data_IF_577372421754
#
_entry.id   IF_577372421754
#
_cell.length_a   1.000
_cell.length_b   1.000
_cell.length_c   1.000
_cell.angle_alpha   90.00
_cell.angle_beta   90.00
_cell.angle_gamma   90.00
#
_symmetry.space_group_name_H-M   'P 1'
#
loop_
_entity.id
_entity.type
_entity.pdbx_description
1 polymer ?
#
# COMPACT_ATOMS: atom_id res chain seq x y z
N UNK A 1 -3.73 19.58 21.48
CA UNK A 1 -5.07 19.27 22.04
C UNK A 1 -6.17 19.44 21.81
N UNK A 2 -7.58 18.67 21.82
CA UNK A 2 -8.33 18.53 21.43
C UNK A 2 -9.52 18.85 22.03
N UNK A 3 -10.53 19.24 21.93
CA UNK A 3 -11.71 19.85 22.68
C UNK A 3 -12.74 18.62 23.49
N UNK A 4 -13.18 18.57 23.96
CA UNK A 4 -13.91 17.71 25.58
C UNK A 4 -15.15 17.89 24.54
N UNK A 5 -15.67 16.02 24.23
CA UNK A 5 -16.97 16.10 23.95
C UNK A 5 -18.70 16.47 24.66
N UNK A 6 -17.93 16.51 25.99
CA UNK A 6 -18.92 17.33 26.89
C UNK A 6 -19.36 18.61 26.25
N UNK A 7 -18.66 19.21 25.87
CA UNK A 7 -18.86 20.56 25.25
C UNK A 7 -19.97 20.98 24.58
N UNK A 8 -20.33 19.64 24.17
CA UNK A 8 -21.38 19.73 23.22
C UNK A 8 -22.42 18.65 22.98
N UNK A 9 -23.61 18.82 22.04
CA UNK A 9 -24.34 17.94 22.02
C UNK A 9 -24.61 16.54 21.28
N UNK A 10 -25.03 15.50 21.26
CA UNK A 10 -24.41 14.35 20.59
C UNK A 10 -24.14 14.30 19.43
N UNK A 11 -24.92 14.55 18.98
CA UNK A 11 -25.33 15.27 17.08
C UNK A 11 -23.81 15.33 16.64
N UNK A 12 -23.20 16.45 17.53
CA UNK A 12 -21.80 16.74 17.03
C UNK A 12 -20.42 16.00 18.03
N UNK A 13 -20.61 14.84 18.43
CA UNK A 13 -19.76 14.14 19.12
C UNK A 13 -19.42 13.36 18.14
N UNK A 14 -17.99 12.98 18.21
CA UNK A 14 -16.88 11.70 17.24
C UNK A 14 -16.53 10.89 18.16
N UNK A 15 -16.20 9.61 17.67
CA UNK A 15 -15.54 8.67 18.50
C UNK A 15 -14.36 8.79 18.03
N UNK A 16 -13.13 8.93 18.36
CA UNK A 16 -11.60 9.30 18.07
C UNK A 16 -10.22 8.24 18.37
N UNK A 17 -9.58 7.90 17.36
CA UNK A 17 -8.34 7.32 18.29
C UNK A 17 -6.96 8.29 18.63
N UNK A 18 -6.36 7.94 19.48
CA UNK A 18 -5.72 8.67 20.46
C UNK A 18 -3.95 8.16 20.52
N UNK A 19 -3.35 8.72 19.91
CA UNK A 19 -1.74 8.39 19.80
C UNK A 19 -1.29 8.93 21.71
N UNK A 20 -0.52 8.01 22.23
CA UNK A 20 -0.08 7.76 23.69
C UNK A 20 1.05 7.75 23.14
N UNK A 21 1.91 8.45 23.33
CA UNK A 21 3.29 8.42 23.13
C UNK A 21 4.00 8.73 25.07
N UNK A 22 4.91 7.14 24.92
CA UNK A 22 5.24 6.85 26.70
C UNK A 22 6.87 6.33 26.81
N UNK A 23 7.34 6.36 28.01
CA UNK A 23 8.30 5.32 28.01
C UNK A 23 8.05 5.15 29.18
N UNK A 24 8.70 3.52 29.18
CA UNK A 24 8.72 3.28 30.95
C UNK A 24 9.19 3.61 32.10
N UNK A 25 8.17 3.09 33.33
CA UNK A 25 9.14 3.71 34.57
C UNK A 25 10.75 2.63 34.78
N UNK A 26 11.90 3.09 35.22
CA UNK A 26 12.86 2.00 35.46
C UNK A 26 11.86 0.40 36.36
N UNK A 27 12.97 -0.45 35.90
CA UNK A 27 12.02 -1.88 36.02
C UNK A 27 10.56 -2.27 35.51
N UNK A 28 9.75 -1.07 34.82
CA UNK A 28 8.40 -1.38 34.90
C UNK A 28 8.32 -2.64 33.30
N UNK A 29 6.89 -2.47 32.97
CA UNK A 29 6.57 -3.80 31.95
C UNK A 29 5.82 -3.01 30.90
N UNK A 30 6.07 -2.96 29.98
CA UNK A 30 5.12 -1.89 28.41
C UNK A 30 3.94 -2.90 28.79
N UNK A 31 3.61 -4.09 28.78
CA UNK A 31 2.52 -4.70 28.86
C UNK A 31 1.39 -4.06 30.05
N UNK A 32 2.17 -3.52 31.34
CA UNK A 32 1.35 -3.12 32.29
C UNK A 32 1.13 -1.15 31.81
N UNK A 33 -0.56 -0.69 32.00
CA UNK A 33 -0.51 0.58 31.65
C UNK A 33 0.29 1.61 32.93
N UNK A 34 0.08 1.04 33.99
CA UNK A 34 0.66 1.84 35.53
C UNK A 34 2.24 2.14 35.17
N UNK A 35 2.54 1.71 34.47
CA UNK A 35 3.93 1.42 33.96
C UNK A 35 4.64 2.83 33.66
N UNK A 36 3.62 3.06 32.61
CA UNK A 36 3.69 4.63 31.67
C UNK A 36 3.66 5.54 32.08
N UNK A 37 5.05 6.49 31.43
CA UNK A 37 5.18 7.71 32.06
C UNK A 37 4.93 8.56 30.24
N UNK A 38 3.90 8.87 30.57
CA UNK A 38 3.10 9.56 29.03
C UNK A 38 4.28 11.01 28.58
N UNK A 39 4.48 10.45 27.35
CA UNK A 39 5.36 11.83 26.68
C UNK A 39 4.63 12.62 26.03
N UNK A 40 3.17 12.36 25.34
CA UNK A 40 2.73 12.86 24.58
C UNK A 40 1.31 12.69 24.40
N UNK A 41 0.37 13.03 24.26
CA UNK A 41 -1.03 12.56 23.59
C UNK A 41 -1.32 13.35 22.90
N UNK A 42 -2.26 13.06 21.93
CA UNK A 42 -2.57 13.96 20.69
C UNK A 42 -3.57 13.13 19.85
N UNK A 43 -4.70 13.58 18.76
CA UNK A 43 -6.17 12.60 18.38
C UNK A 43 -4.55 12.09 17.42
N UNK A 44 -5.56 10.84 17.04
CA UNK A 44 -4.40 10.07 15.57
C UNK A 44 -5.30 10.20 14.42
N UNK A 45 -6.90 9.83 14.51
CA UNK A 45 -8.00 9.50 13.47
C UNK A 45 -9.15 9.25 13.95
N UNK A 46 -10.20 9.44 13.42
CA UNK A 46 -11.74 8.98 13.09
C UNK A 46 -11.75 7.73 13.72
N UNK A 47 -12.66 7.15 14.55
CA UNK A 47 -12.96 5.41 14.48
C UNK A 47 -13.76 5.65 13.61
N UNK A 48 -13.85 4.60 12.23
CA UNK A 48 -15.22 4.14 11.62
C UNK A 48 -15.30 2.92 10.98
N UNK A 49 -16.87 3.01 11.34
CA UNK A 49 -17.49 1.73 11.10
C UNK A 49 -16.81 0.63 10.12
N UNK A 50 -16.39 1.25 8.96
CA UNK A 50 -16.24 -0.09 8.34
C UNK A 50 -14.74 -0.25 8.16
N UNK A 51 -13.97 -0.06 8.80
CA UNK A 51 -12.83 -0.49 8.94
C UNK A 51 -12.51 -0.90 10.65
N UNK A 52 -13.55 -1.24 11.09
CA UNK A 52 -13.36 -1.37 12.93
C UNK A 52 -12.74 -2.77 13.05
N UNK A 53 -12.32 -3.83 12.24
CA UNK A 53 -11.73 -4.72 12.77
C UNK A 53 -10.33 -4.51 12.31
N UNK A 54 -9.73 -3.86 11.24
CA UNK A 54 -8.37 -3.02 11.37
C UNK A 54 -8.12 -2.19 12.92
N UNK A 55 -9.02 -1.08 12.91
CA UNK A 55 -8.75 -0.25 13.66
C UNK A 55 -8.57 -1.12 15.40
N UNK A 56 -9.81 -1.54 15.62
CA UNK A 56 -9.75 -2.48 16.71
C UNK A 56 -8.34 -3.69 17.33
N UNK A 57 -7.51 -4.07 16.15
CA UNK A 57 -6.35 -4.75 15.93
C UNK A 57 -5.34 -4.00 16.38
N UNK A 58 -5.27 -2.69 15.86
CA UNK A 58 -4.84 -1.74 15.85
C UNK A 58 -4.38 -0.65 17.05
N UNK A 59 -5.54 -0.47 17.91
CA UNK A 59 -5.27 0.34 18.78
C UNK A 59 -4.96 -0.88 19.98
N UNK A 60 -5.11 -2.07 20.02
CA UNK A 60 -4.25 -3.12 20.99
C UNK A 60 -2.40 -3.06 20.75
N UNK A 61 -2.45 -2.77 19.57
CA UNK A 61 -0.75 -2.59 19.63
C UNK A 61 -0.04 -1.25 20.30
N UNK A 62 1.04 -2.45 20.99
CA UNK A 62 2.23 -0.96 21.29
C UNK A 62 3.46 -1.45 20.68
N UNK A 63 4.06 -0.50 20.18
CA UNK A 63 5.30 -0.68 18.78
C UNK A 63 6.21 0.51 20.01
N UNK A 64 7.94 0.02 20.11
CA UNK A 64 8.89 0.44 20.04
C UNK A 64 8.83 1.54 18.65
N UNK A 65 8.92 2.58 19.16
CA UNK A 65 9.47 3.80 18.00
C UNK A 65 10.98 4.46 17.94
N UNK A 66 11.70 4.34 19.10
CA UNK A 66 12.81 4.94 18.74
C UNK A 66 13.53 4.89 19.96
N UNK A 67 15.03 4.99 20.73
CA UNK A 67 15.38 5.12 21.52
C UNK A 67 15.17 6.02 22.60
N UNK A 68 15.14 7.04 23.76
CA UNK A 68 14.34 7.76 24.53
C UNK A 68 15.88 8.93 24.24
N UNK A 69 17.16 8.54 23.87
CA UNK A 69 17.64 9.56 23.56
C UNK A 69 17.42 10.63 22.76
N UNK A 70 16.98 9.39 21.00
CA UNK A 70 16.78 10.48 19.96
C UNK A 70 15.15 10.83 20.01
N UNK A 71 14.71 11.03 21.30
CA UNK A 71 13.18 11.36 21.58
C UNK A 71 13.06 12.94 21.69
N UNK A 72 12.97 13.84 20.91
CA UNK A 72 12.70 15.50 21.04
C UNK A 72 11.15 15.90 21.42
N UNK A 73 11.02 15.98 22.84
CA UNK A 73 9.57 16.80 22.96
C UNK A 73 9.20 17.98 22.35
N UNK A 74 9.92 18.92 21.93
CA UNK A 74 9.96 20.02 21.50
C UNK A 74 9.55 19.91 19.74
N UNK A 75 9.91 18.81 19.35
CA UNK A 75 9.26 18.41 18.05
C UNK A 75 8.14 17.69 17.93
N UNK A 76 7.65 18.27 16.58
CA UNK A 76 5.83 17.27 16.21
C UNK A 76 6.67 15.81 16.29
N UNK A 77 5.77 14.90 16.76
CA UNK A 77 5.98 13.69 17.08
C UNK A 77 6.32 12.73 15.57
N UNK A 78 5.69 13.34 14.39
CA UNK A 78 6.62 12.78 12.67
C UNK A 78 7.75 13.34 12.58
N UNK A 79 7.79 14.71 12.59
CA UNK A 79 8.99 15.10 12.01
C UNK A 79 9.91 14.18 13.18
N UNK A 80 10.03 13.96 14.46
CA UNK A 80 11.04 13.45 15.30
C UNK A 80 10.99 11.93 14.67
N UNK A 81 9.97 11.23 14.52
CA UNK A 81 10.16 9.95 14.06
C UNK A 81 10.69 9.64 12.56
N UNK A 82 10.57 10.45 11.53
CA UNK A 82 11.37 11.12 10.34
C UNK A 82 12.48 11.10 10.03
N UNK A 83 13.04 12.47 11.13
CA UNK A 83 14.79 12.62 11.50
C UNK A 83 15.01 11.23 12.23
N UNK A 84 14.48 10.27 13.25
CA UNK A 84 15.26 8.97 13.25
C UNK A 84 15.24 8.24 12.59
N UNK A 85 14.47 7.58 11.26
CA UNK A 85 14.23 6.91 10.44
C UNK A 85 15.35 7.37 9.72
N UNK A 86 15.49 8.28 9.38
CA UNK A 86 16.74 9.30 8.50
C UNK A 86 18.19 8.83 9.17
N UNK A 87 18.73 8.56 10.44
CA UNK A 87 19.83 8.44 10.77
C UNK A 87 19.60 6.68 11.08
N UNK A 88 18.71 6.11 11.63
CA UNK A 88 18.45 4.58 11.45
C UNK A 88 17.21 3.87 10.83
N UNK A 89 17.77 3.29 9.80
CA UNK A 89 16.27 3.10 8.88
C UNK A 89 16.40 1.67 9.58
N UNK A 90 17.52 0.91 9.86
CA UNK A 90 17.26 -0.53 10.48
C UNK A 90 17.07 -0.30 12.00
N UNK A 91 16.07 0.48 12.69
CA UNK A 91 16.37 0.13 14.10
C UNK A 91 15.44 -1.25 14.39
N UNK A 92 16.69 -1.98 15.64
CA UNK A 92 16.00 -2.91 16.10
C UNK A 92 16.01 -2.72 17.67
N UNK A 93 14.83 -2.86 17.84
CA UNK A 93 14.64 -2.38 19.13
C UNK A 93 14.61 -3.56 20.63
N UNK A 94 15.44 -5.18 20.01
CA UNK A 94 15.34 -5.91 20.87
C UNK A 94 17.27 -5.50 21.54
N UNK A 95 17.54 -4.81 21.05
CA UNK A 95 19.11 -4.02 21.75
C UNK A 95 18.98 -3.07 22.52
N UNK A 96 17.91 -2.99 23.21
CA UNK A 96 17.71 -1.66 24.31
C UNK A 96 16.78 -2.38 25.38
N UNK A 97 17.25 -2.38 26.67
CA UNK A 97 16.27 -2.15 27.57
C UNK A 97 14.95 -1.44 27.60
N UNK A 98 13.68 -1.90 28.00
CA UNK A 98 12.45 -1.05 28.18
C UNK A 98 12.26 -0.25 28.17
N UNK A 99 12.80 0.94 29.57
CA UNK A 99 12.82 1.83 30.16
C UNK A 99 13.96 2.93 29.13
N UNK A 100 14.76 2.18 28.36
CA UNK A 100 15.77 3.21 27.06
C UNK A 100 14.59 3.47 26.23
N UNK A 101 13.92 2.80 25.81
CA UNK A 101 12.89 2.96 24.94
C UNK A 101 11.40 4.42 24.72
N UNK A 102 11.17 4.68 23.53
CA UNK A 102 9.90 5.36 23.18
C UNK A 102 8.75 4.27 22.84
N UNK A 103 7.79 4.16 23.65
CA UNK A 103 6.61 3.55 22.82
C UNK A 103 5.69 4.46 22.19
N UNK A 104 4.69 3.91 21.21
CA UNK A 104 3.09 4.20 20.77
C UNK A 104 2.46 3.51 21.03
N UNK A 105 1.19 3.41 21.67
CA UNK A 105 0.32 2.84 22.06
C UNK A 105 -0.83 3.65 21.35
N UNK A 106 -2.17 3.57 21.52
CA UNK A 106 -3.79 3.63 21.05
C UNK A 106 -4.47 3.92 21.80
N UNK A 107 -5.79 4.62 22.37
CA UNK A 107 -6.83 4.63 23.52
C UNK A 107 -8.08 5.25 22.13
N UNK A 108 -8.64 5.21 22.65
CA UNK A 108 -10.20 5.75 22.32
C UNK A 108 -10.68 6.75 23.07
N UNK A 109 -11.02 7.39 22.48
CA UNK A 109 -11.80 9.08 23.35
C UNK A 109 -13.01 9.19 22.93
N UNK A 110 -13.50 10.36 23.08
CA UNK A 110 -14.77 11.64 22.02
C UNK A 110 -14.25 12.63 21.94
N UNK A 111 -14.44 13.32 20.78
CA UNK A 111 -14.27 15.02 20.61
C UNK A 111 -15.29 15.05 20.03
N UNK A 112 -15.45 16.52 19.57
CA UNK A 112 -15.85 17.31 18.62
C UNK A 112 -15.77 17.21 17.43
N UNK A 113 -16.91 16.93 16.58
CA UNK A 113 -16.68 16.50 15.20
C UNK A 113 -17.90 16.30 14.18
N UNK A 114 -16.84 15.17 13.10
CA UNK A 114 -18.38 15.15 12.47
C UNK A 114 -17.58 13.39 12.09
N UNK A 115 -17.88 12.66 11.31
CA UNK A 115 -17.10 11.05 11.18
C UNK A 115 -15.81 10.94 10.68
N UNK A 116 -15.17 12.54 9.54
CA UNK A 116 -14.45 12.78 8.72
C UNK A 116 -13.47 13.70 9.76
N UNK A 117 -13.68 14.27 10.46
CA UNK A 117 -13.00 15.39 10.73
C UNK A 117 -12.85 15.37 12.28
N UNK A 118 -11.93 15.75 13.06
CA UNK A 118 -12.13 17.00 14.73
C UNK A 118 -12.34 17.91 14.48
N UNK A 119 -13.49 18.48 14.39
CA UNK A 119 -13.80 20.36 14.07
C UNK A 119 -14.62 20.43 15.05
N UNK A 120 -14.75 21.79 15.27
CA UNK A 120 -15.21 22.63 16.61
C UNK A 120 -16.77 23.18 15.60
N UNK A 121 -16.87 23.23 14.65
CA UNK A 121 -17.53 24.14 13.19
C UNK A 121 -18.54 23.25 12.30
N UNK A 122 -19.08 23.48 11.60
CA UNK A 122 -20.23 23.21 10.56
C UNK A 122 -19.58 24.17 9.12
N UNK A 123 -19.67 23.63 8.35
CA UNK A 123 -19.04 24.73 7.16
C UNK A 123 -20.25 24.74 6.42
N UNK A 124 -21.30 26.30 5.70
CA UNK A 124 -21.67 26.32 5.00
C UNK A 124 -21.30 26.57 3.90
N UNK A 125 -22.44 25.50 3.33
CA UNK A 125 -22.31 25.25 1.50
C UNK A 125 -22.14 26.16 0.89
N UNK A 126 -21.32 26.72 -0.69
CA UNK A 126 -21.68 28.13 -0.67
C UNK A 126 -23.06 28.60 -1.57
N UNK A 127 -23.47 27.00 -2.12
CA UNK A 127 -24.38 26.80 -3.55
C UNK A 127 -25.84 26.48 -2.52
N UNK A 128 -26.04 25.30 -1.73
CA UNK A 128 -27.34 25.16 -0.65
C UNK A 128 -27.65 25.84 0.09
N UNK A 129 -26.65 26.45 1.03
CA UNK A 129 -26.59 27.15 1.93
C UNK A 129 -26.26 26.92 3.49
N UNK A 130 -26.55 25.40 3.32
CA UNK A 130 -26.60 24.52 4.76
C UNK A 130 -25.65 24.19 4.88
N UNK A 131 -25.90 23.63 6.28
CA UNK A 131 -24.77 23.61 7.54
C UNK A 131 -24.30 22.22 7.31
N UNK A 132 -23.15 21.90 7.18
CA UNK A 132 -22.51 20.38 7.26
C UNK A 132 -21.20 20.36 7.69
N UNK A 133 -20.71 18.97 8.65
CA UNK A 133 -19.87 18.61 9.63
C UNK A 133 -18.48 19.23 8.38
N UNK A 134 -18.18 18.63 7.30
CA UNK A 134 -17.57 18.78 6.31
C UNK A 134 -17.68 18.84 4.85
N UNK A 135 -16.65 19.20 4.11
CA UNK A 135 -17.24 18.65 2.48
C UNK A 135 -17.76 17.25 2.23
N UNK A 136 -16.80 16.55 3.04
CA UNK A 136 -17.59 14.84 2.86
C UNK A 136 -18.79 14.65 3.11
N UNK A 137 -19.19 15.22 3.96
CA UNK A 137 -20.49 15.21 4.83
C UNK A 137 -21.76 15.34 4.13
N UNK A 138 -20.97 16.69 2.96
CA UNK A 138 -22.28 17.28 2.15
C UNK A 138 -22.09 16.42 0.91
N UNK A 139 -21.54 16.51 0.63
CA UNK A 139 -21.38 15.44 -0.66
C UNK A 139 -22.03 13.94 -0.53
N UNK A 140 -21.68 13.54 0.51
CA UNK A 140 -22.85 12.00 0.45
C UNK A 140 -23.82 12.08 1.06
N UNK A 141 -24.92 13.61 1.60
CA UNK A 141 -26.16 13.99 1.46
C UNK A 141 -26.75 14.71 0.83
N UNK A 142 -25.97 15.33 -0.40
CA UNK A 142 -26.63 16.17 -1.68
C UNK A 142 -25.95 15.60 -3.05
N UNK A 143 -26.87 16.13 -3.80
CA UNK A 143 -26.42 15.30 -5.23
C UNK A 143 -25.72 16.18 -6.01
N UNK A 144 -24.82 17.37 -5.60
CA UNK A 144 -24.03 17.97 -5.85
C UNK A 144 -22.99 18.51 -4.98
N UNK A 145 -21.45 18.70 -5.70
CA UNK A 145 -20.47 18.83 -4.82
C UNK A 145 -20.30 19.93 -4.12
N UNK A 146 -19.78 20.01 -2.90
CA UNK A 146 -19.46 21.31 -2.30
C UNK A 146 -18.40 22.33 -2.57
N UNK A 147 -18.03 22.97 -3.59
CA UNK A 147 -16.88 23.92 -3.36
C UNK A 147 -16.27 24.96 -2.31
N UNK A 148 -15.40 23.82 -1.35
CA UNK A 148 -14.86 24.13 0.03
C UNK A 148 -14.40 25.32 -0.38
N UNK A 149 -13.43 25.94 -0.90
CA UNK A 149 -12.80 26.76 -1.34
C UNK A 149 -13.89 28.14 -1.07
N UNK A 150 -14.98 28.36 -0.91
CA UNK A 150 -15.79 29.25 -1.33
C UNK A 150 -16.50 29.53 -0.01
N UNK A 151 -16.30 28.59 0.50
CA UNK A 151 -16.51 28.68 2.17
C UNK A 151 -16.62 30.00 2.92
N UNK A 152 -17.43 30.99 3.36
CA UNK A 152 -17.56 32.24 3.91
C UNK A 152 -18.09 32.41 5.37
N UNK A 153 -19.19 31.18 5.79
CA UNK A 153 -19.77 31.59 7.08
C UNK A 153 -19.38 29.80 7.68
N UNK A 154 -19.32 29.82 8.88
CA UNK A 154 -19.43 28.81 10.19
C UNK A 154 -20.27 28.54 10.92
N UNK A 155 -20.77 27.67 11.17
CA UNK A 155 -21.88 27.78 12.36
C UNK A 155 -20.86 26.70 13.77
N UNK A 156 -21.35 27.87 14.94
CA UNK A 156 -20.16 27.05 15.87
C UNK A 156 -21.29 25.84 16.51
N UNK A 157 -20.10 24.83 16.85
CA UNK A 157 -20.85 23.42 17.10
C UNK A 157 -21.26 23.55 19.27
N UNK A 158 -20.11 24.46 19.94
CA UNK A 158 -20.38 24.74 20.63
C UNK A 158 -21.81 26.32 21.53
N UNK A 159 -21.79 26.84 20.68
CA UNK A 159 -22.94 27.56 21.02
C UNK A 159 -23.71 28.05 20.07
N UNK A 160 -23.91 27.01 18.64
CA UNK A 160 -24.81 27.26 17.64
C UNK A 160 -24.59 28.65 16.45
N UNK A 161 -23.77 29.52 17.16
CA UNK A 161 -23.65 30.73 16.59
C UNK A 161 -22.95 30.27 15.19
N UNK A 162 -23.83 31.24 14.20
CA UNK A 162 -23.44 31.32 12.57
C UNK A 162 -22.60 32.90 12.78
N UNK A 163 -20.85 32.46 12.28
CA UNK A 163 -19.69 33.20 11.99
C UNK A 163 -19.07 33.43 11.18
N UNK A 164 -18.62 34.31 10.52
CA UNK A 164 -17.73 34.47 9.13
C UNK A 164 -17.00 33.60 9.64
N UNK A 165 -16.06 32.60 8.57
CA UNK A 165 -14.75 32.00 8.29
C UNK A 165 -14.12 32.15 9.41
N UNK A 166 -13.30 31.65 10.49
CA UNK A 166 -12.55 31.77 11.21
C UNK A 166 -11.68 30.67 12.25
N UNK A 167 -10.77 30.74 12.71
CA UNK A 167 -10.58 29.60 13.42
C UNK A 167 -11.10 29.63 14.77
N UNK A 168 -11.52 30.25 15.21
CA UNK A 168 -12.39 30.40 16.13
C UNK A 168 -13.65 30.97 16.66
N UNK A 169 -14.13 30.55 17.32
CA UNK A 169 -16.21 31.52 17.16
C UNK A 169 -16.20 32.50 17.71
N UNK A 170 -15.96 33.66 16.93
CA UNK A 170 -16.63 35.01 17.62
C UNK A 170 -17.30 35.34 18.41
N UNK A 171 -18.46 34.23 18.69
CA UNK A 171 -19.28 34.31 20.22
C UNK A 171 -18.84 33.86 21.46
N UNK A 172 -18.59 32.24 21.45
CA UNK A 172 -17.70 31.65 22.41
C UNK A 172 -16.48 31.54 22.72
N UNK A 173 -15.65 32.32 21.75
CA UNK A 173 -14.42 31.85 21.97
C UNK A 173 -13.55 30.45 21.51
N UNK A 174 -14.34 29.70 21.75
CA UNK A 174 -13.65 27.84 21.12
C UNK A 174 -13.06 28.23 19.95
N UNK A 175 -12.20 27.36 20.18
CA UNK A 175 -11.02 27.14 18.52
C UNK A 175 -12.11 26.00 18.01
N UNK A 176 -11.62 26.10 16.39
CA UNK A 176 -12.50 25.53 15.60
C UNK A 176 -11.31 24.39 15.51
N UNK A 177 -10.04 24.53 14.82
CA UNK A 177 -8.92 23.51 14.97
C UNK A 177 -8.00 23.89 15.37
N UNK A 178 -6.47 22.61 15.51
CA UNK A 178 -5.66 23.37 15.69
C UNK A 178 -4.33 23.85 14.64
N UNK A 179 -5.09 23.14 13.41
CA UNK A 179 -4.55 23.37 11.97
C UNK A 179 -5.43 23.51 10.96
N UNK A 180 -5.11 24.52 10.26
CA UNK A 180 -6.30 24.85 8.87
C UNK A 180 -4.79 25.28 8.07
N UNK A 181 -6.06 25.06 6.92
CA UNK A 181 -5.64 25.86 5.59
C UNK A 181 -6.37 27.01 4.90
N UNK A 182 -6.38 28.24 4.80
CA UNK A 182 -7.20 29.08 4.67
C UNK A 182 -8.16 28.96 3.20
N UNK A 183 -6.72 28.50 2.07
CA UNK A 183 -7.22 28.46 0.58
C UNK A 183 -8.45 27.16 0.54
N UNK A 184 -7.66 26.06 1.06
CA UNK A 184 -8.46 24.90 1.52
C UNK A 184 -9.60 24.67 1.66
N UNK A 185 -10.01 25.73 2.60
CA UNK A 185 -10.68 25.94 4.13
C UNK A 185 -10.77 24.54 4.69
N UNK A 186 -9.91 23.67 4.76
CA UNK A 186 -9.49 22.82 5.58
C UNK A 186 -9.44 23.35 7.01
N UNK A 187 -9.58 22.34 8.41
CA UNK A 187 -10.06 22.37 9.66
C UNK A 187 -9.88 21.63 10.41
N UNK A 188 -8.82 21.09 11.34
CA UNK A 188 -8.53 20.15 11.73
C UNK A 188 -8.59 20.17 13.55
N UNK A 189 -8.34 19.52 14.44
CA UNK A 189 -7.58 19.36 15.87
C UNK A 189 -6.44 18.25 15.50
N UNK A 190 -6.52 17.47 14.57
CA UNK A 190 -5.69 16.30 14.55
C UNK A 190 -3.99 17.01 14.02
N UNK A 191 -3.51 17.12 14.23
CA UNK A 191 -2.26 18.11 14.24
C UNK A 191 -0.79 17.44 13.33
N UNK A 192 0.29 18.42 13.62
CA UNK A 192 1.51 17.69 12.84
C UNK A 192 2.23 16.47 13.68
N UNK A 193 1.81 16.13 14.76
CA UNK A 193 2.17 15.41 15.46
C UNK A 193 1.43 13.93 14.84
N UNK A 194 0.43 13.33 14.43
CA UNK A 194 0.12 13.06 13.46
C UNK A 194 -0.06 12.93 11.90
N UNK A 195 -0.66 14.22 11.55
CA UNK A 195 -0.64 13.84 10.06
C UNK A 195 -0.39 15.55 9.48
N UNK A 196 1.27 15.70 9.69
CA UNK A 196 1.64 17.23 8.97
C UNK A 196 0.66 17.30 7.28
N UNK A 197 0.40 18.26 7.15
CA UNK A 197 0.08 18.50 5.95
C UNK A 197 0.42 20.17 5.65
N UNK A 198 0.51 20.22 4.19
CA UNK A 198 0.98 21.63 3.14
C UNK A 198 0.44 21.59 2.37
N UNK A 199 -0.12 23.03 2.29
CA UNK A 199 -0.69 23.40 0.91
C UNK A 199 0.24 23.77 -0.36
N UNK A 200 -0.10 22.68 -1.64
CA UNK A 200 0.91 22.77 -2.52
C UNK A 200 -0.16 24.01 -3.17
N UNK A 201 0.89 25.24 -3.43
CA UNK A 201 0.17 26.20 -4.46
C UNK A 201 0.07 25.64 -5.99
N UNK A 202 1.22 24.85 -6.39
CA UNK A 202 1.16 24.52 -7.79
C UNK A 202 0.27 23.44 -8.13
N UNK A 203 -0.36 22.39 -6.90
CA UNK A 203 -1.63 21.66 -7.30
C UNK A 203 -2.85 22.04 -6.95
N UNK A 204 -2.71 23.38 -6.01
CA UNK A 204 -4.36 23.81 -5.08
C UNK A 204 -4.38 23.18 -4.54
N UNK A 205 -3.92 22.28 -3.58
CA UNK A 205 -4.70 21.63 -2.73
C UNK A 205 -3.68 21.25 -1.40
N UNK A 206 -4.01 20.77 -0.01
CA UNK A 206 -3.42 19.99 0.74
C UNK A 206 -3.17 18.71 0.58
N UNK A 207 -1.86 18.36 0.95
CA UNK A 207 -0.95 17.41 0.84
C UNK A 207 -1.01 17.02 2.24
N UNK A 208 -0.79 15.46 2.61
CA UNK A 208 -0.40 14.73 3.97
C UNK A 208 1.19 14.64 3.78
N UNK A 209 1.88 15.20 4.75
CA UNK A 209 3.47 14.96 4.76
C UNK A 209 3.90 16.39 5.24
N UNK A 210 5.52 16.28 5.66
CA UNK A 210 6.32 17.76 5.84
C UNK A 210 6.24 18.51 4.72
N UNK A 211 6.43 19.42 4.20
CA UNK A 211 6.63 20.19 2.77
C UNK A 211 7.79 20.11 2.42
N UNK A 212 9.06 20.06 2.99
CA UNK A 212 10.43 19.91 2.56
C UNK A 212 10.47 18.93 2.60
N UNK A 213 9.64 17.20 3.07
CA UNK A 213 10.00 16.05 1.87
C UNK A 213 9.29 15.82 0.71
N UNK A 214 8.93 16.80 0.08
CA UNK A 214 8.23 16.71 -1.15
C UNK A 214 8.45 18.06 -2.26
N UNK A 215 8.54 16.74 -3.51
CA UNK A 215 9.21 17.70 -4.76
C UNK A 215 7.79 17.69 -5.39
N UNK A 216 7.15 19.03 -5.94
CA UNK A 216 6.29 19.26 -6.85
C UNK A 216 7.11 18.94 -8.35
N UNK A 217 6.23 18.15 -8.94
CA UNK A 217 6.85 17.58 -10.62
C UNK A 217 5.84 18.90 -11.74
N UNK A 218 6.44 19.71 -12.28
CA UNK A 218 5.75 20.64 -13.00
C UNK A 218 5.09 19.55 -14.09
N UNK A 219 5.77 18.89 -14.93
CA UNK A 219 5.46 17.68 -15.86
C UNK A 219 4.40 16.59 -15.79
N UNK A 220 4.28 16.45 -14.81
CA UNK A 220 2.96 15.54 -14.25
C UNK A 220 1.98 15.99 -13.26
N UNK A 221 1.96 17.02 -12.68
CA UNK A 221 1.58 18.04 -12.05
C UNK A 221 0.90 17.42 -10.80
N UNK A 222 1.89 17.31 -9.89
CA UNK A 222 2.17 16.17 -8.55
C UNK A 222 3.41 16.29 -7.67
N UNK A 223 2.98 16.32 -6.32
CA UNK A 223 4.14 16.05 -5.55
C UNK A 223 4.31 14.60 -4.87
N UNK A 224 5.58 14.55 -5.44
CA UNK A 224 6.27 13.38 -5.08
C UNK A 224 7.24 13.78 -3.62
N UNK A 225 7.61 12.37 -3.35
CA UNK A 225 8.43 12.16 -2.08
C UNK A 225 9.64 12.42 -2.97
N UNK A 226 10.69 13.54 -1.93
CA UNK A 226 12.07 14.36 -2.90
C UNK A 226 13.46 13.04 -3.28
N UNK A 227 13.21 11.89 -2.02
CA UNK A 227 13.69 10.82 -2.22
C UNK A 227 13.47 9.97 -3.59
N UNK A 228 12.30 9.65 -3.87
CA UNK A 228 11.62 8.87 -5.35
C UNK A 228 11.85 10.24 -6.39
N UNK A 229 11.78 11.26 -6.04
CA UNK A 229 11.43 12.35 -7.27
C UNK A 229 11.89 12.27 -8.37
N UNK A 230 13.54 11.76 -8.57
CA UNK A 230 14.39 11.36 -9.82
C UNK A 230 13.83 10.31 -10.67
N UNK A 231 13.33 9.38 -9.72
CA UNK A 231 13.13 8.03 -9.82
C UNK A 231 11.27 7.90 -10.74
N UNK A 232 10.44 8.85 -10.23
CA UNK A 232 9.51 8.48 -10.78
C UNK A 232 8.92 8.33 -11.77
N UNK A 233 7.48 7.54 -11.82
CA UNK A 233 7.24 7.46 -13.54
C UNK A 233 6.25 8.66 -14.12
N UNK A 234 6.54 9.80 -14.38
CA UNK A 234 6.50 11.32 -14.90
C UNK A 234 5.24 10.47 -15.99
N UNK A 235 4.14 10.46 -15.87
CA UNK A 235 3.10 11.11 -16.41
C UNK A 235 2.43 12.10 -16.69
N UNK A 236 2.53 12.57 -17.72
CA UNK A 236 2.41 13.75 -18.33
C UNK A 236 0.37 13.85 -18.92
N UNK A 237 0.04 12.98 -18.35
CA UNK A 237 -1.67 12.59 -18.61
C UNK A 237 -1.89 11.85 -17.40
N UNK A 238 -1.26 12.43 -16.12
CA UNK A 238 -2.01 11.55 -14.95
C UNK A 238 -3.55 11.89 -14.93
N UNK A 239 -4.26 11.05 -15.40
CA UNK A 239 -5.97 11.44 -15.37
C UNK A 239 -6.02 11.84 -13.70
N UNK A 240 -7.26 12.75 -14.19
CA UNK A 240 -7.93 13.58 -12.81
C UNK A 240 -8.95 12.35 -12.70
N UNK A 241 -8.82 11.42 -12.92
CA UNK A 241 -10.39 10.43 -12.72
C UNK A 241 -9.44 9.22 -12.02
N UNK A 242 -10.37 8.44 -11.62
CA UNK A 242 -10.13 7.19 -11.18
C UNK A 242 -9.82 6.24 -12.42
N UNK A 243 -9.08 5.54 -12.65
CA UNK A 243 -9.41 4.39 -13.67
C UNK A 243 -10.64 3.67 -12.99
N UNK A 244 -10.57 3.48 -12.30
CA UNK A 244 -11.66 1.87 -11.67
C UNK A 244 -13.40 2.75 -11.60
N UNK A 245 -13.59 3.28 -10.76
CA UNK A 245 -14.62 4.51 -10.28
C UNK A 245 -15.15 5.87 -10.94
N UNK A 246 -13.96 6.07 -11.83
CA UNK A 246 -14.08 7.32 -12.72
C UNK A 246 -14.37 8.76 -11.99
N UNK A 247 -14.18 8.74 -10.56
CA UNK A 247 -14.15 9.61 -9.90
C UNK A 247 -12.66 10.18 -9.60
N UNK A 248 -13.07 11.53 -9.51
CA UNK A 248 -12.24 12.83 -9.31
C UNK A 248 -11.15 12.03 -8.56
N UNK A 249 -10.09 12.06 -8.69
CA UNK A 249 -8.85 11.93 -8.00
C UNK A 249 -8.58 13.05 -6.97
N UNK A 250 -8.60 14.63 -7.16
CA UNK A 250 -8.42 15.67 -6.49
C UNK A 250 -9.20 15.78 -5.45
N UNK A 251 -10.23 15.74 -5.81
CA UNK A 251 -11.14 16.02 -5.13
C UNK A 251 -11.96 14.43 -4.04
N UNK A 252 -10.82 13.88 -4.19
CA UNK A 252 -11.22 12.46 -3.45
C UNK A 252 -10.77 12.78 -1.94
N UNK A 253 -11.31 11.70 -1.09
CA UNK A 253 -10.28 11.79 0.18
C UNK A 253 -9.42 10.71 0.10
N UNK A 254 -9.55 9.70 -0.69
CA UNK A 254 -8.82 8.48 -0.14
C UNK A 254 -7.35 8.68 -1.29
N UNK A 255 -6.72 8.44 -0.53
CA UNK A 255 -5.12 8.72 -1.46
C UNK A 255 -4.70 7.93 -2.80
N UNK A 256 -3.82 7.79 -3.57
CA UNK A 256 -3.82 7.61 -4.51
C UNK A 256 -3.06 6.47 -4.60
N UNK A 257 -3.19 5.14 -5.53
CA UNK A 257 -2.59 4.09 -5.66
C UNK A 257 -1.82 4.70 -6.63
N UNK A 258 -0.54 4.86 -6.61
CA UNK A 258 0.72 4.80 -7.55
C UNK A 258 0.90 3.46 -8.73
N UNK A 259 0.09 3.50 -9.80
CA UNK A 259 0.39 2.76 -10.50
C UNK A 259 1.57 2.30 -11.55
N UNK A 260 1.99 2.07 -11.81
CA UNK A 260 3.49 2.08 -13.06
C UNK A 260 3.03 2.17 -14.21
N UNK A 261 2.39 1.84 -14.47
CA UNK A 261 1.63 2.26 -15.55
C UNK A 261 1.43 3.98 -15.86
N UNK A 262 1.41 4.40 -14.94
CA UNK A 262 1.32 5.91 -15.02
C UNK A 262 -0.57 6.34 -15.15
N UNK A 263 -1.57 4.94 -14.96
CA UNK A 263 -2.63 5.10 -14.43
C UNK A 263 -3.26 5.59 -13.31
N UNK A 264 -3.96 6.30 -12.72
CA UNK A 264 -4.63 6.46 -12.02
C UNK A 264 -5.52 6.07 -10.75
N UNK A 265 -5.46 5.97 -9.48
CA UNK A 265 -6.67 5.12 -8.98
C UNK A 265 -6.54 5.31 -7.48
N UNK A 266 -7.74 5.78 -6.89
CA UNK A 266 -7.88 5.30 -5.39
C UNK A 266 -7.40 4.55 -4.70
N UNK A 267 -6.67 5.07 -3.62
CA UNK A 267 -6.10 3.22 -2.86
C UNK A 267 -7.49 2.21 -2.43
N UNK A 268 -8.42 3.04 -2.12
CA UNK A 268 -9.91 2.14 -1.67
C UNK A 268 -10.47 1.24 -3.22
N UNK A 269 -10.45 2.12 -4.04
CA UNK A 269 -10.80 0.95 -5.56
C UNK A 269 -9.10 -0.04 -5.86
N UNK A 270 -8.15 0.67 -5.57
CA UNK A 270 -7.25 -0.72 -5.64
C UNK A 270 -7.43 -1.48 -4.41
N UNK A 271 -7.60 -1.43 -3.80
CA UNK A 271 -8.13 -2.82 -2.38
C UNK A 271 -9.28 -3.39 -2.72
N UNK A 272 -10.17 -2.85 -3.45
CA UNK A 272 -10.90 -3.52 -3.92
C UNK A 272 -10.52 -4.62 -5.33
N UNK A 273 -9.75 -4.47 -6.00
CA UNK A 273 -9.13 -5.50 -7.38
C UNK A 273 -8.53 -6.24 -6.50
N UNK A 274 -7.82 -5.60 -5.71
CA UNK A 274 -6.62 -6.27 -5.27
C UNK A 274 -7.22 -7.68 -3.96
N UNK A 275 -8.44 -7.52 -3.34
CA UNK A 275 -9.20 -8.23 -2.63
C UNK A 275 -10.22 -9.18 -3.67
N UNK A 276 -10.31 -8.77 -4.83
CA UNK A 276 -10.43 -10.11 -6.27
C UNK A 276 -9.69 -10.91 -6.66
N UNK A 277 -8.19 -10.28 -5.95
CA UNK A 277 -7.43 -10.66 -6.79
C UNK A 277 -6.83 -10.47 -8.38
N UNK A 278 -6.92 -9.47 -8.40
CA UNK A 278 -7.06 -8.71 -9.73
C UNK A 278 -5.93 -7.44 -9.34
N UNK A 279 -4.26 -7.96 -10.06
CA UNK A 279 -3.57 -7.23 -9.80
C UNK A 279 -3.26 -6.53 -10.82
N UNK A 280 -4.33 -6.08 -12.04
CA UNK A 280 -4.27 -5.59 -13.20
C UNK A 280 -4.67 -4.25 -13.48
N UNK A 281 -4.05 -3.44 -13.73
CA UNK A 281 -4.58 -1.95 -14.17
C UNK A 281 -5.36 -2.60 -14.89
N UNK A 282 -7.22 -1.67 -15.14
CA UNK A 282 -8.48 -1.86 -15.93
C UNK A 282 -7.68 -1.50 -17.26
N UNK A 283 -7.02 -0.40 -17.10
CA UNK A 283 -7.09 0.56 -18.74
C UNK A 283 -6.07 -0.54 -19.59
N UNK A 284 -4.69 -0.53 -18.81
CA UNK A 284 -3.78 -1.27 -19.70
C UNK A 284 -3.41 -2.39 -19.45
N UNK A 285 -3.96 -2.97 -18.45
CA UNK A 285 -3.47 -4.46 -17.75
C UNK A 285 -2.12 -5.07 -17.05
N UNK A 286 -1.50 -4.09 -17.31
CA UNK A 286 -0.20 -3.78 -16.64
C UNK A 286 -0.37 -4.28 -15.06
N UNK A 287 0.78 -5.28 -14.13
CA UNK A 287 0.27 -5.28 -13.25
C UNK A 287 0.23 -3.73 -12.23
N UNK A 288 -0.28 -3.66 -10.98
CA UNK A 288 -0.82 -2.68 -10.33
C UNK A 288 -0.05 -2.76 -9.01
N UNK A 289 0.94 -3.77 -8.21
CA UNK A 289 1.60 -3.96 -7.85
C UNK A 289 3.18 -3.87 -7.57
N UNK A 290 3.84 -4.14 -6.34
CA UNK A 290 4.92 -4.41 -6.41
C UNK A 290 6.07 -5.11 -6.91
N UNK A 291 7.16 -4.87 -7.29
CA UNK A 291 8.36 -6.02 -7.62
C UNK A 291 8.22 -7.23 -6.69
N UNK A 292 8.50 -7.20 -5.09
CA UNK A 292 8.13 -8.45 -4.87
C UNK A 292 6.85 -9.02 -4.17
N UNK A 293 6.03 -8.27 -4.40
CA UNK A 293 4.74 -9.30 -4.83
C UNK A 293 4.81 -9.46 -6.32
N UNK A 294 5.29 -9.07 -7.02
CA UNK A 294 5.23 -9.61 -8.36
C UNK A 294 5.80 -10.91 -8.56
N UNK A 295 7.30 -11.45 -7.89
CA UNK A 295 8.38 -11.97 -7.65
C UNK A 295 7.66 -12.41 -6.67
N UNK A 296 6.62 -13.03 -5.73
CA UNK A 296 5.80 -13.84 -4.52
C UNK A 296 4.92 -14.40 -5.61
N UNK A 297 3.87 -13.61 -6.53
CA UNK A 297 2.86 -14.39 -7.52
C UNK A 297 3.35 -14.52 -8.11
N UNK A 298 5.05 -14.73 -9.01
CA UNK A 298 5.44 -15.17 -10.02
C UNK A 298 5.65 -16.41 -9.18
N UNK A 299 6.29 -17.02 -8.31
CA UNK A 299 6.26 -18.31 -7.38
C UNK A 299 5.30 -19.04 -7.09
N UNK A 300 4.26 -18.19 -7.21
CA UNK A 300 2.86 -19.34 -7.37
C UNK A 300 2.35 -19.73 -8.76
N UNK A 301 2.59 -18.80 -9.69
CA UNK A 301 2.33 -19.22 -11.12
C UNK A 301 3.09 -19.95 -11.34
N UNK A 302 4.47 -20.04 -10.95
CA UNK A 302 5.51 -21.35 -11.25
C UNK A 302 4.99 -22.35 -10.72
N UNK A 303 4.40 -22.45 -9.76
CA UNK A 303 4.02 -23.99 -9.08
C UNK A 303 2.85 -24.37 -9.96
N UNK A 304 1.74 -23.70 -10.09
CA UNK A 304 0.62 -23.86 -10.82
C UNK A 304 1.07 -24.49 -12.45
N UNK A 305 1.91 -23.92 -12.95
CA UNK A 305 2.57 -23.88 -14.18
C UNK A 305 3.35 -25.48 -13.98
N UNK A 306 4.27 -25.57 -13.07
CA UNK A 306 4.42 -27.42 -13.01
C UNK A 306 3.81 -28.40 -12.96
N UNK A 307 2.31 -28.37 -12.69
CA UNK A 307 1.67 -29.47 -11.64
C UNK A 307 0.40 -29.56 -13.49
N UNK A 308 0.87 -29.12 -14.79
CA UNK A 308 -0.32 -28.86 -16.05
C UNK A 308 0.18 -29.99 -16.63
N UNK A 309 -1.30 -30.42 -17.15
CA UNK A 309 -0.97 -31.20 -18.21
C UNK A 309 -0.58 -30.71 -19.58
N UNK A 310 0.39 -30.91 -20.65
CA UNK A 310 -0.06 -29.84 -21.74
C UNK A 310 -1.13 -30.42 -22.49
N UNK A 311 -2.37 -29.37 -22.96
CA UNK A 311 -3.30 -29.94 -23.94
C UNK A 311 -2.50 -29.58 -25.05
N UNK A 312 -2.53 -30.41 -25.70
CA UNK A 312 -2.25 -30.04 -27.90
C UNK A 312 -3.24 -29.09 -28.47
N UNK A 313 -3.73 -27.73 -27.70
CA UNK A 313 -4.19 -26.98 -28.20
C UNK A 313 -3.57 -25.11 -28.78
N UNK A 314 -3.00 -25.14 -30.09
CA UNK A 314 -1.87 -23.92 -30.14
C UNK A 314 -3.15 -22.77 -30.08
N UNK A 315 -2.23 -21.78 -29.21
CA UNK A 315 -2.80 -20.74 -29.08
C UNK A 315 -1.48 -19.59 -29.09
N UNK A 316 -1.97 -18.17 -29.17
CA UNK A 316 -1.18 -17.55 -30.11
C UNK A 316 -1.24 -15.99 -28.39
N UNK A 317 -0.01 -16.27 -27.62
CA UNK A 317 -0.37 -15.22 -25.92
C UNK A 317 0.29 -14.21 -26.38
N UNK A 318 -0.13 -12.68 -25.91
CA UNK A 318 0.48 -11.55 -25.00
C UNK A 318 0.78 -11.21 -24.16
N UNK A 319 1.51 -10.74 -23.63
CA UNK A 319 2.40 -10.48 -22.72
C UNK A 319 1.97 -8.94 -22.49
N UNK A 320 0.75 -8.38 -21.01
CA UNK A 320 0.78 -7.04 -20.91
C UNK A 320 1.86 -6.50 -20.40
N UNK A 321 2.80 -6.84 -20.01
CA UNK A 321 3.93 -6.07 -19.77
C UNK A 321 4.74 -5.32 -20.64
N UNK A 322 5.32 -6.06 -21.59
CA UNK A 322 6.16 -5.55 -22.50
C UNK A 322 5.88 -5.74 -23.79
N UNK A 323 4.70 -6.08 -24.09
CA UNK A 323 3.73 -6.23 -25.44
C UNK A 323 4.65 -7.55 -25.99
N UNK A 324 4.91 -8.12 -25.86
CA UNK A 324 5.72 -9.40 -26.76
C UNK A 324 4.76 -10.17 -27.07
N UNK A 325 4.59 -11.05 -27.94
CA UNK A 325 3.55 -11.55 -28.53
C UNK A 325 4.32 -13.23 -29.47
N UNK A 326 3.88 -14.40 -28.64
CA UNK A 326 4.20 -15.60 -28.69
C UNK A 326 3.60 -16.89 -28.50
N UNK A 327 3.85 -17.97 -29.56
CA UNK A 327 3.10 -18.63 -29.90
C UNK A 327 2.96 -20.04 -28.43
N UNK A 328 1.92 -20.49 -28.38
CA UNK A 328 2.56 -21.25 -26.94
C UNK A 328 1.44 -22.74 -27.10
N UNK A 329 1.26 -23.99 -26.27
CA UNK A 329 0.44 -24.79 -26.26
C UNK A 329 -0.26 -24.47 -25.52
N UNK A 330 -1.75 -24.28 -25.18
CA UNK A 330 -2.88 -23.98 -24.15
C UNK A 330 -2.14 -24.51 -22.72
N UNK A 331 -2.88 -24.03 -21.78
CA UNK A 331 -2.19 -23.93 -20.30
C UNK A 331 -2.98 -22.47 -19.91
N UNK A 332 -3.29 -23.11 -18.15
CA UNK A 332 -3.53 -22.23 -17.19
C UNK A 332 -2.74 -20.96 -16.88
N UNK A 333 -1.55 -20.96 -17.21
CA UNK A 333 -0.25 -19.65 -16.96
C UNK A 333 0.30 -19.81 -18.23
N UNK A 334 1.12 -18.61 -18.53
CA UNK A 334 1.87 -18.44 -19.66
C UNK A 334 3.08 -17.59 -18.66
N UNK A 335 4.43 -17.57 -19.25
CA UNK A 335 5.26 -17.34 -18.86
C UNK A 335 5.77 -16.79 -19.90
N UNK A 336 6.15 -15.25 -20.02
CA UNK A 336 6.69 -14.36 -20.64
C UNK A 336 8.20 -14.15 -20.48
N UNK A 337 9.59 -14.80 -21.11
CA UNK A 337 10.66 -15.24 -21.12
C UNK A 337 11.17 -13.66 -21.70
N UNK A 338 10.64 -12.91 -22.10
CA UNK A 338 11.67 -11.40 -22.41
C UNK A 338 11.37 -10.17 -20.82
N UNK A 339 10.33 -10.60 -20.08
CA UNK A 339 10.04 -9.84 -19.20
C UNK A 339 10.34 -10.60 -17.86
N UNK A 340 10.28 -12.03 -17.85
CA UNK A 340 9.96 -12.97 -16.66
C UNK A 340 8.78 -12.34 -15.71
N UNK A 341 8.01 -12.45 -16.65
CA UNK A 341 6.40 -12.22 -15.98
C UNK A 341 5.41 -13.01 -16.77
N UNK A 342 4.53 -13.70 -15.72
CA UNK A 342 3.10 -14.16 -16.01
C UNK A 342 1.74 -13.10 -16.36
N UNK A 343 1.82 -11.79 -16.42
CA UNK A 343 0.42 -10.98 -16.69
C UNK A 343 0.75 -11.35 -18.24
N UNK A 344 0.12 -12.73 -19.01
CA UNK A 344 -0.43 -12.33 -19.96
C UNK A 344 -1.77 -12.81 -20.58
N UNK A 345 -2.08 -12.83 -21.94
CA UNK A 345 -3.61 -13.03 -21.87
C UNK A 345 -3.42 -14.08 -23.46
N UNK A 346 -3.93 -14.84 -23.77
CA UNK A 346 -4.59 -15.50 -25.02
C UNK A 346 -5.27 -14.45 -26.01
N UNK A 347 -4.86 -14.45 -27.24
CA UNK A 347 -5.63 -13.65 -28.42
C UNK A 347 -5.66 -14.40 -29.32
N UNK A 348 -7.17 -13.62 -29.92
CA UNK A 348 -7.28 -14.00 -31.03
C UNK A 348 -6.66 -13.84 -32.55
N UNK A 349 -5.71 -14.83 -32.38
CA UNK A 349 -4.20 -14.60 -33.35
C UNK A 349 -4.32 -16.01 -33.59
N UNK A 350 -4.23 -16.50 -35.13
CA UNK A 350 -4.27 -17.94 -35.91
C UNK A 350 -2.16 -18.35 -35.53
N UNK A 351 -2.38 -19.39 -34.55
CA UNK A 351 -0.93 -20.16 -35.02
C UNK A 351 -0.90 -21.79 -34.43
N UNK A 352 0.19 -21.89 -35.27
CA UNK A 352 0.16 -23.58 -35.57
C UNK A 352 0.54 -24.28 -33.95
N UNK A 353 0.26 -25.65 -34.35
CA UNK A 353 0.64 -26.74 -33.62
C UNK A 353 2.39 -26.80 -33.49
N UNK A 354 3.23 -26.35 -35.13
CA UNK A 354 4.29 -26.48 -35.17
C UNK A 354 4.96 -25.40 -34.31
N UNK A 355 4.44 -24.41 -35.02
CA UNK A 355 5.12 -22.94 -34.59
C UNK A 355 5.22 -23.10 -32.73
N UNK A 356 4.14 -23.45 -32.20
CA UNK A 356 4.18 -23.40 -30.58
C UNK A 356 5.50 -24.27 -30.11
N UNK A 357 5.32 -25.63 -30.75
CA UNK A 357 6.14 -26.66 -30.29
C UNK A 357 7.54 -26.29 -30.31
N UNK A 358 7.83 -25.31 -31.81
CA UNK A 358 9.13 -24.54 -31.88
C UNK A 358 9.86 -23.87 -30.92
N UNK A 359 8.66 -23.03 -30.99
CA UNK A 359 8.79 -21.86 -29.65
C UNK A 359 9.53 -22.40 -28.06
N UNK A 360 8.62 -23.48 -28.09
CA UNK A 360 8.48 -24.56 -26.61
C UNK A 360 9.78 -24.70 -26.91
N UNK A 361 11.17 -25.99 -27.84
CA UNK A 361 12.02 -26.12 -28.00
C UNK A 361 12.89 -25.53 -28.22
N UNK A 362 12.89 -23.73 -28.69
CA UNK A 362 13.82 -22.87 -28.68
C UNK A 362 13.88 -22.47 -27.07
N UNK A 363 12.91 -21.93 -26.07
CA UNK A 363 13.00 -22.20 -25.00
C UNK A 363 13.56 -23.21 -24.21
N UNK A 364 13.16 -24.27 -24.89
CA UNK A 364 14.03 -25.74 -23.75
C UNK A 364 15.84 -25.53 -24.39
N UNK A 365 15.92 -25.20 -25.24
CA UNK A 365 17.20 -24.82 -25.31
C UNK A 365 18.15 -23.62 -25.15
N UNK A 366 17.86 -22.67 -24.47
CA UNK A 366 18.03 -21.61 -24.33
C UNK A 366 18.50 -21.49 -22.60
N UNK A 367 17.47 -22.57 -22.36
CA UNK A 367 17.65 -23.12 -20.63
C UNK A 367 18.60 -23.97 -20.24
N UNK A 368 19.05 -24.82 -21.65
CA UNK A 368 20.17 -26.06 -21.67
C UNK A 368 21.26 -25.41 -21.49
N UNK A 369 21.61 -24.08 -22.25
CA UNK A 369 22.74 -23.29 -22.70
C UNK A 369 23.19 -23.08 -21.24
N UNK A 370 22.20 -22.71 -19.99
CA UNK A 370 22.53 -22.29 -18.69
C UNK A 370 22.77 -23.73 -17.73
N UNK A 371 22.03 -24.66 -17.81
CA UNK A 371 22.12 -25.34 -17.16
C UNK A 371 22.40 -27.46 -18.10
N UNK A 372 23.20 -27.71 -17.90
CA UNK A 372 23.68 -29.08 -18.48
C UNK A 372 22.86 -30.21 -16.94
N UNK A 373 23.69 -31.66 -17.60
CA UNK A 373 23.59 -32.97 -16.70
C UNK A 373 24.23 -32.46 -15.53
N UNK A 374 25.38 -32.33 -15.90
CA UNK A 374 26.38 -31.97 -14.60
C UNK A 374 26.00 -30.96 -13.38
N UNK A 375 25.76 -30.04 -14.13
CA UNK A 375 25.23 -29.08 -13.54
C UNK A 375 24.42 -29.13 -12.91
N UNK A 376 23.44 -29.56 -13.35
CA UNK A 376 21.98 -29.96 -11.97
C UNK A 376 21.87 -30.97 -11.24
N UNK A 377 22.90 -31.95 -11.03
CA UNK A 377 23.66 -32.82 -10.55
C UNK A 377 24.18 -32.33 -9.19
N UNK A 378 24.99 -31.66 -9.96
CA UNK A 378 26.34 -30.32 -9.10
C UNK A 378 25.38 -29.90 -8.09
N UNK A 379 24.39 -29.12 -8.47
CA UNK A 379 23.39 -28.01 -7.63
C UNK A 379 22.40 -28.75 -6.37
N UNK A 380 21.45 -30.28 -7.19
CA UNK A 380 21.17 -30.60 -6.60
C UNK A 380 21.76 -31.00 -5.13
N UNK A 381 23.20 -32.13 -5.10
CA UNK A 381 23.79 -32.23 -3.97
C UNK A 381 24.61 -31.57 -3.67
N UNK A 382 24.83 -30.36 -3.76
CA UNK A 382 24.99 -28.99 -2.65
C UNK A 382 23.84 -28.34 -2.25
N UNK A 383 22.26 -28.27 -3.03
CA UNK A 383 21.14 -27.33 -2.13
C UNK A 383 20.36 -28.51 -1.49
N UNK A 384 19.99 -29.77 -1.71
CA UNK A 384 19.46 -30.61 -1.31
C UNK A 384 20.08 -31.94 -0.29
N UNK A 385 21.51 -31.41 -0.08
CA UNK A 385 22.32 -32.83 0.69
C UNK A 385 21.91 -34.36 -0.10
N UNK A 386 22.38 -34.82 -1.16
CA UNK A 386 22.07 -35.81 -1.68
C UNK A 386 23.19 -36.89 -0.96
N UNK A 387 22.82 -37.94 -1.00
CA UNK A 387 23.68 -38.92 -0.48
C UNK A 387 23.89 -39.48 -1.96
N UNK A 388 25.53 -40.90 -1.72
CA UNK A 388 25.35 -41.78 -3.07
C UNK A 388 24.71 -41.95 -3.89
N UNK A 389 23.69 -42.86 -3.20
CA UNK A 389 22.63 -43.57 -3.82
C UNK A 389 22.36 -42.91 -4.68
N UNK A 390 21.64 -41.51 -4.13
CA UNK A 390 20.60 -40.50 -5.01
C UNK A 390 20.85 -39.95 -5.89
N UNK A 391 22.27 -39.56 -5.37
CA UNK A 391 23.23 -38.88 -6.76
C UNK A 391 23.29 -39.94 -7.78
N UNK A 392 23.74 -40.89 -7.82
CA UNK A 392 23.82 -41.86 -8.72
C UNK A 392 22.85 -42.27 -9.56
N UNK A 393 21.15 -41.93 -8.50
CA UNK A 393 20.10 -42.61 -9.19
C UNK A 393 19.80 -41.04 -10.16
N UNK A 394 20.16 -40.12 -9.90
CA UNK A 394 19.46 -38.89 -10.39
C UNK A 394 20.48 -38.81 -11.89
N UNK A 395 21.72 -39.05 -11.84
CA UNK A 395 22.58 -39.30 -12.93
C UNK A 395 21.91 -39.93 -14.16
N UNK A 396 21.82 -41.44 -13.58
CA UNK A 396 20.93 -42.53 -14.35
C UNK A 396 19.40 -42.05 -14.90
N UNK A 397 18.89 -41.31 -13.71
CA UNK A 397 17.64 -40.82 -14.81
C UNK A 397 17.93 -39.62 -15.96
N UNK A 398 18.48 -38.98 -15.60
CA UNK A 398 18.45 -37.68 -16.84
C UNK A 398 18.79 -38.02 -17.85
N UNK A 399 18.39 -38.92 -18.46
CA UNK A 399 18.91 -39.29 -19.82
C UNK A 399 17.97 -37.64 -20.59
N UNK A 400 18.54 -37.61 -22.55
CA UNK A 400 18.40 -36.90 -23.17
C UNK A 400 16.67 -35.94 -23.16
N UNK A 401 15.63 -37.25 -23.38
CA UNK A 401 14.10 -37.09 -23.04
C UNK A 401 13.57 -36.25 -21.78
N UNK A 402 14.64 -36.91 -20.68
CA UNK A 402 13.91 -36.29 -18.91
C UNK A 402 14.47 -35.09 -19.23
N UNK A 403 15.86 -34.83 -19.63
CA UNK A 403 16.26 -33.43 -19.87
C UNK A 403 15.88 -32.50 -20.36
N UNK A 404 15.31 -32.46 -21.89
CA UNK A 404 14.32 -31.42 -22.02
C UNK A 404 12.76 -30.82 -21.62
N UNK A 405 12.33 -32.26 -20.77
CA UNK A 405 11.53 -32.15 -19.44
C UNK A 405 11.98 -31.08 -18.69
N UNK A 406 12.79 -31.64 -17.75
CA UNK A 406 13.22 -30.84 -16.34
C UNK A 406 14.14 -29.33 -17.05
N UNK A 407 14.03 -29.15 -18.24
CA UNK A 407 15.19 -28.05 -18.11
C UNK A 407 14.06 -26.91 -18.82
N UNK A 408 12.83 -26.77 -19.39
CA UNK A 408 11.74 -26.36 -19.46
C UNK A 408 11.42 -26.02 -17.62
N UNK A 409 11.63 -27.15 -16.51
CA UNK A 409 10.74 -27.27 -15.61
C UNK A 409 11.60 -25.79 -14.55
N UNK A 410 13.46 -26.06 -15.08
CA UNK A 410 14.38 -25.29 -13.76
C UNK A 410 14.41 -24.04 -14.31
N UNK A 411 14.09 -23.17 -15.27
CA UNK A 411 13.92 -21.75 -15.51
C UNK A 411 13.68 -21.15 -14.70
N UNK A 412 12.09 -22.01 -14.27
CA UNK A 412 10.85 -21.60 -13.74
C UNK A 412 11.40 -21.48 -12.06
N UNK A 413 12.30 -21.93 -11.61
CA UNK A 413 12.87 -21.75 -10.41
C UNK A 413 12.94 -23.69 -9.89
N UNK A 414 14.16 -24.05 -9.14
CA UNK A 414 14.39 -25.17 -8.33
C UNK A 414 13.34 -25.39 -7.41
N UNK A 415 12.63 -26.34 -6.99
CA UNK A 415 12.73 -26.86 -5.41
C UNK A 415 13.15 -26.09 -4.22
N UNK A 416 12.77 -25.71 -3.27
CA UNK A 416 13.56 -25.66 -2.01
C UNK A 416 13.74 -26.66 -1.31
N UNK A 417 12.71 -28.27 -1.43
CA UNK A 417 13.09 -29.00 -0.38
C UNK A 417 13.55 -30.30 -1.23
N UNK A 418 14.41 -31.13 -0.64
CA UNK A 418 14.60 -32.38 -1.40
C UNK A 418 13.28 -33.38 -1.76
N UNK A 419 12.37 -33.31 -0.66
CA UNK A 419 11.91 -33.39 -1.28
C UNK A 419 10.80 -33.20 -2.63
N UNK A 420 10.36 -32.08 -2.42
CA UNK A 420 10.33 -31.62 -3.85
C UNK A 420 10.60 -31.50 -4.80
N UNK A 421 11.88 -31.21 -5.34
CA UNK A 421 13.26 -32.03 -6.05
C UNK A 421 12.69 -33.38 -6.87
N UNK A 422 12.67 -34.31 -5.93
CA UNK A 422 12.01 -35.44 -6.51
C UNK A 422 10.82 -35.56 -6.52
N UNK A 423 10.19 -34.71 -6.20
CA UNK A 423 8.75 -34.77 -7.07
C UNK A 423 8.77 -34.42 -8.20
N UNK A 424 9.15 -32.97 -8.44
CA UNK A 424 9.53 -32.31 -9.52
C UNK A 424 10.26 -32.88 -10.74
N UNK A 425 11.20 -33.85 -10.50
CA UNK A 425 11.83 -34.52 -11.18
C UNK A 425 10.85 -35.64 -12.17
N UNK A 426 10.10 -36.32 -10.93
CA UNK A 426 9.19 -37.35 -11.45
C UNK A 426 7.86 -37.30 -12.49
N UNK A 427 7.19 -35.87 -11.73
CA UNK A 427 6.35 -35.30 -12.73
C UNK A 427 4.86 -35.56 -11.67
N UNK A 428 4.77 -37.07 -10.84
CA UNK A 428 3.78 -37.07 -10.29
C UNK A 428 4.30 -37.97 -8.94
N UNK A 429 3.07 -37.47 -8.15
CA UNK A 429 3.55 -37.92 -6.81
C UNK A 429 3.44 -39.39 -6.64
N UNK A 430 4.60 -40.08 -6.35
CA UNK A 430 4.51 -40.94 -5.07
C UNK A 430 3.75 -41.95 -4.02
N UNK A 431 3.08 -42.65 -4.56
CA UNK A 431 1.89 -43.39 -4.13
C UNK A 431 2.45 -44.09 -3.06
#
# INVERSE_FOLDING_TARGET
MYPSASLVSEQHRNKIIVSVIFKIKEHGSVGNKDDRIILKRFPSDIFNQDNLVQQQIYVTEVTAVMPLVDYHPDVNHMECVEQFNQKSPTFDSTQYQPEELVYRAYETDESVGCEHYICGCLQQCPECLNFYGCRQCHNDSESHLMNRKQVQNLKCRFCDAVVPYSESCANCKQKFCEVSCKICKFMCFIDANEKPFYHCDKCGTCNVGLENSYTHCEECNACWFSEIFEKHVCSKNRAEQCCVCLGNIKDSVYQIHDVRCGHTMHENCWGQLFDQNNFQCPICKKYSILDDQVEQLNEIYFKELRQQIKVNVPVTVQCNECQQVFPFLQQSVYYCHSCKKFNTEEINQQTTVSEAENYMKGLEQLVACKWDKQRIVEHACQTYKLNEKETKFLNKYLNKKKMEKFLLRIEFGLPQTKQDFFMFLFGEVFK
#
